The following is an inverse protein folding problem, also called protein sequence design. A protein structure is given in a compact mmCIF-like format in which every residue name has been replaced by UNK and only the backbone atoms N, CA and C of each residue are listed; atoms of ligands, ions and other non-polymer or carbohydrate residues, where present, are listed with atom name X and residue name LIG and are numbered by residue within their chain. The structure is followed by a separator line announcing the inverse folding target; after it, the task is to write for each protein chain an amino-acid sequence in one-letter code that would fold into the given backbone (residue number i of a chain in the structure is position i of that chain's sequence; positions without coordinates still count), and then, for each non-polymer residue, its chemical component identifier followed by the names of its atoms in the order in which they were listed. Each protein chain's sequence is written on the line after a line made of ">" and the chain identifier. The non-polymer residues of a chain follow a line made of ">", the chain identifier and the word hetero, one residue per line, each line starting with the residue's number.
data_IF_294544066949
#
_entry.id   IF_294544066949
#
_cell.length_a   1.000
_cell.length_b   1.000
_cell.length_c   1.000
_cell.angle_alpha   90.00
_cell.angle_beta   90.00
_cell.angle_gamma   90.00
#
_symmetry.space_group_name_H-M   'P 1'
#
loop_
_entity.id
_entity.type
_entity.pdbx_description
1 polymer ?
#
# COMPACT_ATOMS: atom_id res chain seq x y z
N UNK A 1 -3.80 13.75 -1.07
CA UNK A 1 -5.16 14.11 -0.04
C UNK A 1 -6.07 14.74 -1.24
N UNK A 2 -7.35 14.11 -1.85
CA UNK A 2 -8.80 14.69 -2.45
C UNK A 2 -9.31 15.54 -1.15
N UNK A 3 -9.37 16.77 -2.00
CA UNK A 3 -10.34 17.42 -1.49
C UNK A 3 -11.79 17.65 -2.35
N UNK A 4 -12.68 17.17 -2.35
CA UNK A 4 -14.22 17.65 -2.75
C UNK A 4 -15.22 18.49 -1.84
N UNK A 5 -15.88 19.26 -2.45
CA UNK A 5 -16.66 19.82 -1.86
C UNK A 5 -18.76 19.12 -1.65
N UNK A 6 -18.49 18.09 -3.17
CA UNK A 6 -19.52 17.43 -2.68
C UNK A 6 -19.27 15.97 -1.74
N UNK A 7 -20.37 15.95 -1.00
CA UNK A 7 -20.31 14.80 0.10
C UNK A 7 -20.79 13.97 -0.05
N UNK A 8 -21.45 13.13 -1.23
CA UNK A 8 -21.83 12.28 -1.60
C UNK A 8 -21.17 11.62 -2.72
N UNK A 9 -19.89 12.29 -2.96
CA UNK A 9 -18.85 11.95 -3.64
C UNK A 9 -17.77 11.17 -2.49
N UNK A 10 -17.65 12.38 -1.86
CA UNK A 10 -16.58 11.97 -0.54
C UNK A 10 -16.84 10.31 0.23
N UNK A 11 -18.29 10.85 0.25
CA UNK A 11 -18.72 9.48 0.90
C UNK A 11 -18.67 8.52 0.26
N UNK A 12 -19.22 7.75 -1.02
CA UNK A 12 -19.12 6.92 -2.08
C UNK A 12 -17.53 6.45 -2.62
N UNK A 13 -16.63 7.17 -2.25
CA UNK A 13 -14.77 7.03 -1.86
C UNK A 13 -14.37 6.49 -1.06
N UNK A 14 -14.63 6.85 0.19
CA UNK A 14 -14.85 6.68 1.79
C UNK A 14 -15.29 5.60 2.09
N UNK A 15 -16.61 5.32 1.53
CA UNK A 15 -17.15 4.32 2.41
C UNK A 15 -16.67 2.91 1.88
N UNK A 16 -16.00 1.71 2.59
CA UNK A 16 -15.66 0.51 2.76
C UNK A 16 -16.52 -0.63 2.04
N UNK A 17 -17.93 -0.52 1.41
CA UNK A 17 -18.30 -1.31 0.67
C UNK A 17 -18.06 -0.68 -0.66
N UNK A 18 -17.32 0.15 -1.05
CA UNK A 18 -17.08 0.02 -2.29
C UNK A 18 -15.82 -0.65 -3.17
N UNK A 19 -15.20 -1.11 -2.36
CA UNK A 19 -13.75 -1.66 -2.19
C UNK A 19 -12.94 -0.87 -3.49
N UNK A 20 -13.24 0.64 -3.37
CA UNK A 20 -12.37 1.72 -4.33
C UNK A 20 -10.87 1.45 -4.42
N UNK A 21 -10.11 0.93 -5.37
CA UNK A 21 -8.93 0.46 -5.50
C UNK A 21 -8.19 1.70 -5.21
N UNK A 22 -7.13 2.47 -4.26
CA UNK A 22 -6.05 3.10 -3.92
C UNK A 22 -5.03 3.03 -4.40
N UNK A 23 -4.38 3.46 -5.01
CA UNK A 23 -2.97 3.34 -5.65
C UNK A 23 -1.63 4.31 -4.92
N UNK A 24 -0.95 3.61 -4.47
CA UNK A 24 0.01 4.37 -3.99
C UNK A 24 1.69 4.10 -4.58
N UNK A 25 2.27 5.56 -4.27
CA UNK A 25 3.74 5.24 -5.13
C UNK A 25 4.54 5.64 -3.65
N UNK A 26 5.57 4.45 -3.28
CA UNK A 26 6.52 4.39 -2.32
C UNK A 26 7.17 4.22 -2.33
N UNK A 27 8.51 4.60 -2.32
CA UNK A 27 10.25 4.20 -2.00
C UNK A 27 10.23 3.80 -0.90
N UNK A 28 10.89 2.70 -0.88
CA UNK A 28 11.72 2.04 0.59
C UNK A 28 13.43 2.48 -0.26
N UNK A 29 13.61 1.69 1.42
CA UNK A 29 15.01 1.63 1.53
C UNK A 29 15.77 0.21 1.01
N UNK A 30 16.41 0.18 -0.15
CA UNK A 30 17.08 -1.02 -0.35
C UNK A 30 16.27 -1.32 -1.59
N UNK A 31 16.81 -2.77 -1.77
CA UNK A 31 15.53 -3.41 -2.56
C UNK A 31 14.71 -4.16 -2.14
N UNK A 32 13.35 -4.03 -3.00
CA UNK A 32 12.54 -5.15 -2.64
C UNK A 32 12.50 -6.24 -3.42
N UNK A 33 12.77 -7.54 -2.63
CA UNK A 33 13.36 -8.97 -2.81
C UNK A 33 11.69 -9.20 -3.52
N UNK A 34 11.82 -10.74 -4.50
CA UNK A 34 10.57 -11.12 -4.94
C UNK A 34 9.55 -12.15 -3.94
N UNK A 35 10.59 -12.65 -2.84
CA UNK A 35 9.99 -12.91 -1.89
C UNK A 35 8.58 -11.85 -0.98
N UNK A 36 9.26 -10.73 -0.67
CA UNK A 36 8.83 -9.67 -0.18
C UNK A 36 7.37 -9.20 -0.95
N UNK A 37 7.74 -8.90 -2.19
CA UNK A 37 7.01 -8.47 -3.15
C UNK A 37 5.57 -9.86 -2.93
N UNK A 38 5.91 -11.04 -3.43
CA UNK A 38 4.75 -12.03 -3.25
C UNK A 38 3.91 -12.33 -1.64
N UNK A 39 5.05 -12.04 -0.48
CA UNK A 39 4.15 -11.52 0.53
C UNK A 39 3.44 -10.21 0.89
N UNK A 40 3.47 -9.20 -0.38
CA UNK A 40 2.68 -8.52 -0.29
C UNK A 40 1.68 -8.62 -1.27
N UNK A 41 1.53 -9.30 -1.81
CA UNK A 41 0.30 -9.69 -2.67
C UNK A 41 -0.23 -10.52 -2.03
N UNK A 42 -0.46 -11.66 -1.14
CA UNK A 42 -0.73 -12.36 -0.72
C UNK A 42 -1.79 -11.52 0.42
N UNK A 43 -1.13 -10.69 1.01
CA UNK A 43 -1.55 -10.23 2.34
C UNK A 43 -0.91 -10.36 3.21
N UNK A 44 -0.16 -9.54 4.33
CA UNK A 44 0.41 -9.86 5.47
C UNK A 44 0.00 -9.32 7.04
N UNK A 45 0.29 -10.51 7.82
CA UNK A 45 -0.12 -10.11 9.04
C UNK A 45 0.16 -8.80 9.58
N UNK A 46 -0.48 -8.26 10.37
CA UNK A 46 -0.44 -6.83 10.76
C UNK A 46 -1.26 -7.02 12.66
N UNK A 47 -0.82 -6.38 13.40
CA UNK A 47 -1.41 -6.24 14.26
C UNK A 47 -3.54 -6.19 14.57
N UNK A 48 -3.85 -5.77 14.01
CA UNK A 48 -5.31 -5.65 13.80
C UNK A 48 -5.69 -6.32 12.78
N UNK A 49 -4.68 -7.50 12.60
CA UNK A 49 -5.06 -9.01 11.42
C UNK A 49 -4.58 -8.64 9.77
N UNK A 50 -5.05 -9.57 9.66
CA UNK A 50 -4.00 -10.07 7.91
C UNK A 50 -5.03 -8.84 7.15
N UNK A 51 -3.68 -8.23 6.42
CA UNK A 51 -4.45 -7.20 5.41
C UNK A 51 -4.64 -8.20 3.80
N UNK A 52 -5.81 -7.84 3.31
CA UNK A 52 -6.33 -8.02 1.83
C UNK A 52 -5.04 -8.10 1.30
N UNK A 53 -5.57 -9.22 -0.02
CA UNK A 53 -4.58 -8.84 -1.24
C UNK A 53 -4.22 -7.62 -1.99
N UNK A 54 -2.90 -7.33 -2.52
CA UNK A 54 -2.50 -6.02 -3.26
C UNK A 54 -2.23 -6.32 -4.28
N UNK A 55 -2.26 -5.56 -4.62
CA UNK A 55 -1.32 -5.37 -6.47
C UNK A 55 -0.23 -4.39 -6.04
N UNK A 56 1.05 -5.17 -6.46
CA UNK A 56 2.69 -4.82 -6.13
C UNK A 56 2.88 -5.07 -7.38
N UNK A 57 3.68 -3.83 -7.86
CA UNK A 57 4.91 -3.65 -8.91
C UNK A 57 6.03 -3.16 -8.31
N UNK A 58 7.05 -3.09 -8.73
CA UNK A 58 8.26 -2.46 -8.83
C UNK A 58 8.19 -1.62 -9.45
N UNK A 59 8.61 -0.39 -10.07
CA UNK A 59 8.57 1.07 -10.61
C UNK A 59 9.92 1.02 -11.31
N UNK A 60 10.65 1.03 -10.39
CA UNK A 60 11.95 1.61 -10.85
C UNK A 60 12.76 1.53 -9.21
N UNK A 61 14.27 1.38 -9.45
CA UNK A 61 15.46 0.92 -8.83
C UNK A 61 16.40 1.78 -8.70
N UNK A 62 16.43 2.93 -7.84
CA UNK A 62 17.79 3.62 -7.92
C UNK A 62 18.26 3.79 -6.94
N UNK A 63 20.13 3.63 -6.98
CA UNK A 63 20.67 3.89 -5.99
C UNK A 63 20.51 3.30 -4.62
N UNK A 64 20.24 2.53 -4.26
CA UNK A 64 20.28 1.87 -3.03
C UNK A 64 19.30 1.76 -2.48
N UNK A 65 17.92 2.76 -3.09
CA UNK A 65 16.32 2.94 -3.27
C UNK A 65 15.41 2.01 -3.95
N UNK A 66 13.93 1.23 -3.70
CA UNK A 66 13.23 1.02 -4.77
C UNK A 66 12.15 1.65 -4.98
N UNK A 67 11.15 1.93 -6.13
CA UNK A 67 9.98 2.48 -6.38
C UNK A 67 9.44 1.42 -6.47
N UNK A 68 8.08 1.48 -5.40
CA UNK A 68 7.11 0.51 -5.81
C UNK A 68 5.69 1.00 -5.96
N UNK A 69 5.05 0.90 -7.06
CA UNK A 69 3.44 0.71 -6.62
C UNK A 69 3.05 -0.36 -6.06
N UNK A 70 2.11 0.34 -5.05
CA UNK A 70 1.14 -0.65 -4.35
C UNK A 70 -0.25 -0.31 -4.46
N UNK A 71 -1.11 -1.15 -4.68
CA UNK A 71 -2.79 -0.99 -4.99
C UNK A 71 -3.42 -1.72 -3.74
N UNK A 72 -4.11 -0.94 -2.85
CA UNK A 72 -4.91 -1.88 -1.72
C UNK A 72 -6.30 -1.60 -1.69
N UNK A 73 -7.43 -2.35 -1.98
CA UNK A 73 -8.90 -2.48 -1.53
C UNK A 73 -9.18 -2.19 0.23
N UNK A 74 -9.12 -1.74 0.81
CA UNK A 74 -8.86 -1.10 2.23
C UNK A 74 -8.05 -0.32 2.31
N UNK A 75 -8.56 0.59 3.72
CA UNK A 75 -8.07 2.15 3.95
C UNK A 75 -7.52 1.93 5.83
N UNK A 76 -6.67 1.09 6.23
CA UNK A 76 -6.72 0.92 7.23
C UNK A 76 -5.21 2.11 7.65
N UNK A 77 -5.31 2.81 9.22
CA UNK A 77 -4.77 3.53 9.39
C UNK A 77 -3.20 2.79 9.40
N UNK A 78 -2.29 4.24 8.57
CA UNK A 78 -0.77 3.72 7.80
C UNK A 78 -0.91 2.31 7.21
N UNK A 79 -1.35 1.48 6.95
CA UNK A 79 -1.28 0.39 6.37
C UNK A 79 -0.63 0.43 5.49
N UNK A 80 0.12 1.59 4.58
CA UNK A 80 0.63 0.93 3.25
C UNK A 80 2.27 0.84 4.24
N UNK A 81 2.56 1.52 4.86
CA UNK A 81 3.76 2.07 5.80
C UNK A 81 3.75 0.30 6.60
N UNK A 82 3.11 0.54 7.01
CA UNK A 82 2.74 -1.20 8.36
C UNK A 82 3.09 -2.19 7.17
N UNK A 83 2.82 -2.64 6.33
CA UNK A 83 2.83 -3.70 5.15
C UNK A 83 4.52 -3.67 5.20
N UNK A 84 5.09 -2.73 4.59
CA UNK A 84 6.44 -2.79 4.27
C UNK A 84 7.29 -2.86 5.63
N UNK A 85 6.74 -2.40 6.34
CA UNK A 85 7.27 -2.39 7.73
C UNK A 85 7.33 -4.41 7.79
N UNK A 86 6.40 -5.31 7.98
CA UNK A 86 6.19 -6.18 8.35
C UNK A 86 7.15 -7.02 7.59
N UNK A 87 7.56 -6.73 6.04
CA UNK A 87 7.86 -7.52 5.23
C UNK A 87 9.97 -6.39 5.34
N UNK A 88 10.02 -6.10 6.04
CA UNK A 88 11.50 -5.89 6.38
C UNK A 88 11.95 -4.66 6.05
N UNK A 89 10.90 -3.86 5.80
CA UNK A 89 11.27 -2.70 4.23
C UNK A 89 11.11 -1.15 4.89
N UNK A 90 12.12 -0.23 4.96
CA UNK A 90 11.55 1.04 5.84
C UNK A 90 10.81 2.22 4.49
N UNK A 91 10.14 2.29 5.08
CA UNK A 91 9.37 3.52 3.69
C UNK A 91 9.86 5.27 4.03
N UNK A 92 10.06 5.32 3.45
CA UNK A 92 11.12 6.63 3.07
C UNK A 92 10.25 8.06 2.59
N UNK A 93 9.52 7.25 1.42
CA UNK A 93 7.94 8.19 0.94
C UNK A 93 6.99 7.48 0.46
#
# INVERSE_FOLDING_TARGET
>A
MILTNDGELAHRLMHPRFHVPKTYKVTIEGSLSDVSVERLRKGVSLNDGTTSPAHVRRIDRQQGRSVVRITIFEGRSRQIRRMFEAVGHKTLK
#
